data_IF_829055224134
#
_entry.id   IF_829055224134
#
_cell.length_a   1.000
_cell.length_b   1.000
_cell.length_c   1.000
_cell.angle_alpha   90.00
_cell.angle_beta   90.00
_cell.angle_gamma   90.00
#
_symmetry.space_group_name_H-M   'P 1'
#
loop_
_entity.id
_entity.type
_entity.pdbx_description
1 polymer ?
#
# COMPACT_ATOMS: atom_id res chain seq x y z
N UNK A 1 -14.16 -17.78 -0.75
CA UNK A 1 -13.04 -17.65 -0.85
C UNK A 1 -12.81 -16.19 -1.18
N UNK A 2 -11.99 -15.31 -0.50
CA UNK A 2 -12.02 -13.97 0.51
C UNK A 2 -10.91 -13.90 -0.63
N UNK A 3 -11.07 -12.51 -1.65
CA UNK A 3 -10.13 -12.31 -2.68
C UNK A 3 -9.72 -11.15 -2.45
N UNK A 4 -8.23 -10.80 -1.80
CA UNK A 4 -7.93 -9.63 -1.64
C UNK A 4 -7.23 -9.03 -2.98
N UNK A 5 -7.17 -8.01 -3.63
CA UNK A 5 -6.25 -7.21 -4.43
C UNK A 5 -5.60 -6.20 -3.98
N UNK A 6 -4.38 -6.05 -4.11
CA UNK A 6 -3.50 -5.15 -3.41
C UNK A 6 -2.66 -4.16 -4.50
N UNK A 7 -2.25 -2.66 -4.34
CA UNK A 7 -2.06 -1.91 -5.19
C UNK A 7 -1.06 -2.00 -4.63
N UNK A 8 -0.19 -2.32 -6.58
CA UNK A 8 1.37 -2.56 -6.80
C UNK A 8 1.79 -1.01 -7.56
N UNK A 9 2.68 -0.25 -6.66
CA UNK A 9 3.69 0.48 -7.59
C UNK A 9 4.51 0.00 -8.57
N UNK A 10 3.99 -0.58 -9.90
CA UNK A 10 4.71 -1.14 -10.69
C UNK A 10 5.80 -0.15 -11.12
N UNK A 11 7.16 -0.37 -10.77
CA UNK A 11 8.10 0.24 -11.19
C UNK A 11 8.18 -0.17 -12.83
N UNK A 12 7.82 0.43 -13.94
CA UNK A 12 7.94 0.28 -15.07
C UNK A 12 9.52 -0.25 -15.17
N UNK A 13 9.72 -0.89 -15.63
CA UNK A 13 11.34 -1.33 -15.78
C UNK A 13 11.70 -0.45 -17.35
N UNK A 14 12.39 0.83 -17.24
CA UNK A 14 13.04 1.03 -18.19
C UNK A 14 13.44 -0.01 -19.28
N UNK A 15 12.93 -0.45 -20.18
CA UNK A 15 13.23 -1.27 -21.35
C UNK A 15 13.95 -0.67 -22.40
N UNK A 16 15.53 -0.66 -21.98
CA UNK A 16 16.40 -0.01 -23.02
C UNK A 16 16.20 -0.46 -24.19
N UNK A 17 15.94 -0.18 -24.92
CA UNK A 17 15.59 -0.19 -26.69
C UNK A 17 17.26 0.27 -26.99
N UNK A 18 18.07 -0.76 -27.67
CA UNK A 18 19.01 -0.71 -28.41
C UNK A 18 18.43 0.10 -29.58
N UNK A 19 18.36 1.64 -29.62
CA UNK A 19 18.41 2.30 -30.89
C UNK A 19 19.60 2.98 -31.01
N UNK A 20 20.46 3.29 -31.88
CA UNK A 20 21.61 3.83 -32.36
C UNK A 20 20.81 5.67 -31.92
N UNK A 21 21.10 5.93 -30.87
CA UNK A 21 20.94 7.76 -30.64
C UNK A 21 22.00 7.63 -29.66
N UNK A 22 22.78 9.11 -30.45
CA UNK A 22 23.83 9.66 -30.36
C UNK A 22 24.12 10.00 -29.03
N UNK A 23 25.15 9.90 -27.99
CA UNK A 23 25.46 9.54 -26.97
C UNK A 23 25.37 11.12 -26.04
N UNK A 24 25.55 12.38 -26.64
CA UNK A 24 24.68 13.37 -26.71
C UNK A 24 23.42 13.77 -26.20
N UNK A 25 22.72 12.93 -27.08
CA UNK A 25 21.31 12.51 -26.31
C UNK A 25 20.74 11.37 -25.68
N UNK A 26 21.23 10.70 -25.65
CA UNK A 26 21.27 9.69 -23.82
C UNK A 26 21.50 10.76 -22.99
N UNK A 27 22.49 11.54 -22.92
CA UNK A 27 23.10 12.30 -21.63
C UNK A 27 21.85 13.10 -21.19
N UNK A 28 21.08 14.31 -21.92
CA UNK A 28 20.49 14.65 -22.21
C UNK A 28 18.82 14.14 -21.57
N UNK A 29 18.50 12.82 -22.14
CA UNK A 29 17.38 12.25 -21.67
C UNK A 29 17.94 11.67 -19.59
N UNK A 30 18.87 11.37 -19.74
CA UNK A 30 19.31 11.03 -18.60
C UNK A 30 19.14 12.11 -17.51
N UNK A 31 19.83 12.95 -17.62
CA UNK A 31 19.14 14.14 -17.16
C UNK A 31 17.44 14.54 -16.75
N UNK A 32 16.74 14.14 -17.46
CA UNK A 32 15.07 14.40 -17.44
C UNK A 32 14.62 13.07 -16.30
N UNK A 33 14.15 13.84 -15.20
CA UNK A 33 12.94 12.92 -14.45
C UNK A 33 14.09 12.19 -13.33
N UNK A 34 14.67 12.90 -12.46
CA UNK A 34 14.95 11.87 -11.16
C UNK A 34 13.70 12.01 -10.35
N UNK A 35 12.57 11.43 -10.22
CA UNK A 35 11.46 12.01 -9.21
C UNK A 35 11.54 11.36 -8.06
N UNK A 36 12.36 12.23 -7.37
CA UNK A 36 12.12 11.35 -6.24
C UNK A 36 10.77 10.90 -5.56
N UNK A 37 10.14 9.45 -5.54
CA UNK A 37 8.92 9.16 -5.31
C UNK A 37 9.37 8.44 -4.19
N UNK A 38 7.81 8.52 -3.62
CA UNK A 38 7.50 7.69 -1.99
C UNK A 38 7.55 6.21 -2.83
N UNK A 39 8.00 5.16 -2.09
CA UNK A 39 7.44 3.42 -2.70
C UNK A 39 6.79 2.77 -1.74
N UNK A 40 5.88 2.16 -1.90
CA UNK A 40 5.30 1.68 -0.73
C UNK A 40 4.70 0.08 -1.86
N UNK A 41 5.19 -0.87 -1.26
CA UNK A 41 5.46 -2.07 -1.63
C UNK A 41 4.27 -3.40 -0.65
N UNK A 42 3.46 -4.04 -1.10
CA UNK A 42 2.51 -4.66 -0.70
C UNK A 42 2.62 -5.98 -1.65
N UNK A 43 1.70 -7.42 -1.51
CA UNK A 43 1.69 -8.58 -2.13
C UNK A 43 0.73 -8.15 -3.28
N UNK A 44 0.73 -8.80 -4.22
CA UNK A 44 0.12 -8.25 -5.67
C UNK A 44 -1.34 -9.00 -5.05
N UNK A 45 -1.52 -9.70 -4.66
CA UNK A 45 -2.51 -10.10 -3.82
C UNK A 45 -2.77 -11.60 -3.17
N UNK A 46 -3.71 -11.87 -2.03
CA UNK A 46 -3.82 -12.46 -1.19
C UNK A 46 -5.42 -13.06 -1.37
N UNK A 47 -5.23 -14.61 -0.70
CA UNK A 47 -6.99 -15.19 -0.75
C UNK A 47 -6.88 -16.03 0.31
N UNK A 48 -8.08 -15.77 0.99
CA UNK A 48 -7.96 -16.91 2.68
C UNK A 48 -9.75 -17.37 2.75
N UNK A 49 -9.62 -18.21 3.34
CA UNK A 49 -10.94 -19.08 3.52
C UNK A 49 -12.10 -18.10 4.17
N UNK A 50 -13.41 -17.93 4.34
CA UNK A 50 -14.13 -17.56 5.23
C UNK A 50 -13.73 -17.99 6.18
N UNK A 51 -13.83 -16.93 7.12
CA UNK A 51 -13.73 -17.24 8.90
C UNK A 51 -12.03 -16.74 9.24
N UNK A 52 -11.04 -17.44 8.72
CA UNK A 52 -9.92 -16.85 8.74
C UNK A 52 -9.49 -15.29 8.74
N UNK A 53 -8.20 -15.63 9.42
CA UNK A 53 -7.41 -13.60 9.55
C UNK A 53 -7.04 -13.79 8.26
N UNK A 54 -6.93 -12.13 8.12
CA UNK A 54 -5.88 -11.74 6.75
C UNK A 54 -4.94 -11.20 7.62
N UNK A 55 -3.37 -10.81 6.84
CA UNK A 55 -2.55 -9.94 7.52
C UNK A 55 -1.95 -9.62 6.44
N UNK A 56 -1.92 -8.26 5.70
CA UNK A 56 -1.26 -7.47 4.49
C UNK A 56 -0.34 -6.42 5.42
N UNK A 57 1.06 -6.96 5.10
CA UNK A 57 2.30 -6.00 4.96
C UNK A 57 2.38 -4.54 3.95
N UNK A 58 2.68 -3.26 4.31
CA UNK A 58 2.86 -2.68 3.62
C UNK A 58 4.44 -2.32 4.22
N UNK A 59 5.33 -2.08 3.63
CA UNK A 59 6.87 -1.82 3.27
C UNK A 59 6.73 -0.58 2.96
N UNK A 60 7.29 0.12 3.38
CA UNK A 60 7.62 1.83 3.14
C UNK A 60 8.71 2.87 2.60
N UNK A 61 9.03 3.35 1.81
CA UNK A 61 10.33 3.78 1.67
C UNK A 61 10.83 5.08 2.60
N UNK A 62 9.87 5.88 3.50
CA UNK A 62 9.52 6.67 4.71
C UNK A 62 10.03 6.25 6.18
N UNK A 63 10.14 6.73 6.59
CA UNK A 63 10.28 6.42 8.37
C UNK A 63 9.07 6.59 8.61
N UNK A 64 8.28 5.36 9.39
CA UNK A 64 6.65 5.07 9.65
C UNK A 64 7.09 5.74 10.88
N UNK A 65 7.99 6.87 11.55
CA UNK A 65 7.41 7.20 12.65
C UNK A 65 7.53 8.95 12.19
N UNK A 66 7.91 9.17 11.23
CA UNK A 66 7.79 10.70 10.09
C UNK A 66 6.20 10.77 9.55
N UNK A 67 5.96 10.19 9.34
CA UNK A 67 4.73 9.97 8.77
C UNK A 67 3.78 9.28 9.08
N UNK A 68 2.34 9.39 9.05
CA UNK A 68 1.00 8.60 9.08
C UNK A 68 0.61 8.06 8.19
N UNK A 69 0.00 6.97 8.47
CA UNK A 69 -0.26 5.79 7.05
C UNK A 69 -1.44 5.64 7.29
N UNK A 70 -2.61 5.33 6.50
CA UNK A 70 -3.87 5.30 6.18
C UNK A 70 -3.63 3.60 5.59
N UNK A 71 -5.12 3.41 6.07
CA UNK A 71 -5.23 1.85 5.08
C UNK A 71 -7.23 2.12 4.71
N UNK A 72 -7.01 1.43 3.50
CA UNK A 72 -8.09 2.03 2.83
C UNK A 72 -8.61 1.03 1.95
N UNK A 73 -10.15 0.43 1.89
CA UNK A 73 -9.97 -0.38 0.64
C UNK A 73 -11.35 -0.12 -0.17
N UNK A 74 -11.13 -0.83 -1.33
CA UNK A 74 -12.53 -0.54 -2.39
C UNK A 74 -12.77 -1.98 -3.14
N UNK A 75 -14.33 -2.25 -2.08
CA UNK A 75 -14.82 -3.17 -2.62
C UNK A 75 -15.40 -3.19 -4.13
N UNK A 76 -15.74 -4.09 -4.84
CA UNK A 76 -16.06 -3.83 -6.29
C UNK A 76 -17.28 -3.46 -6.88
N UNK A 77 -17.22 -2.43 -7.33
CA UNK A 77 -18.19 -1.36 -8.32
C UNK A 77 -18.60 -0.67 -6.99
N UNK A 78 -17.79 -0.21 -5.44
CA UNK A 78 -18.04 0.59 -4.78
C UNK A 78 -17.12 1.79 -4.83
N UNK A 79 -17.83 2.59 -4.12
CA UNK A 79 -16.35 3.67 -3.17
C UNK A 79 -15.42 3.60 -2.73
N UNK A 80 -14.02 4.31 -2.47
CA UNK A 80 -13.20 3.97 -1.22
C UNK A 80 -13.74 4.19 0.04
N UNK A 81 -13.66 3.02 0.89
CA UNK A 81 -13.72 2.81 2.16
C UNK A 81 -12.11 2.63 3.13
N UNK A 82 -12.51 4.31 3.75
CA UNK A 82 -11.07 4.58 4.67
C UNK A 82 -11.43 3.16 5.95
N UNK A 83 -10.52 2.23 6.25
CA UNK A 83 -10.52 1.68 7.70
C UNK A 83 -9.82 2.23 8.76
N UNK A 84 -8.56 2.95 8.72
CA UNK A 84 -8.11 3.75 9.99
C UNK A 84 -6.70 4.36 9.29
N UNK A 85 -6.11 4.74 9.98
CA UNK A 85 -5.01 4.83 10.43
C UNK A 85 -3.73 4.68 11.54
N UNK A 86 -2.40 4.43 11.26
CA UNK A 86 -1.63 5.01 12.15
C UNK A 86 -0.89 6.30 12.24
N UNK A 87 -0.63 7.03 13.28
CA UNK A 87 -0.29 8.33 13.40
C UNK A 87 1.68 7.98 13.97
N UNK A 88 2.49 9.54 13.49
CA UNK A 88 3.24 9.73 14.00
C UNK A 88 3.88 8.88 15.18
N UNK A 89 2.56 9.84 16.56
CA UNK A 89 2.95 8.97 17.84
C UNK A 89 3.04 7.91 18.24
N UNK A 90 2.27 7.08 16.80
CA UNK A 90 1.59 5.75 17.17
C UNK A 90 0.04 5.45 17.48
N UNK A 91 -0.77 6.63 17.85
CA UNK A 91 -2.14 6.82 17.85
C UNK A 91 -2.51 5.90 16.69
N UNK A 92 -3.81 5.29 16.88
CA UNK A 92 -4.17 5.12 15.87
C UNK A 92 -6.03 5.10 15.77
N UNK A 93 -6.37 5.39 14.41
CA UNK A 93 -7.52 6.03 14.54
C UNK A 93 -8.54 4.96 13.18
N UNK A 94 -9.94 4.78 13.58
CA UNK A 94 -10.89 3.48 12.78
C UNK A 94 -11.72 4.29 12.21
N UNK A 95 -12.58 3.90 11.22
CA UNK A 95 -13.66 4.49 10.77
C UNK A 95 -14.66 3.38 11.79
N UNK A 96 -15.80 4.07 12.28
CA UNK A 96 -16.92 3.33 13.32
C UNK A 96 -17.21 2.19 12.32
N UNK A 97 -17.35 2.15 10.88
CA UNK A 97 -18.13 1.09 10.16
C UNK A 97 -16.79 -0.35 11.01
N UNK A 98 -16.29 -0.12 10.86
CA UNK A 98 -14.95 -1.04 10.16
C UNK A 98 -13.96 -1.36 11.75
N UNK A 99 -13.74 -0.66 12.65
CA UNK A 99 -13.38 -0.72 14.13
C UNK A 99 -12.78 -1.93 14.58
N UNK A 100 -13.91 -2.37 14.63
CA UNK A 100 -14.30 -3.85 15.27
C UNK A 100 -13.97 -4.87 14.31
N UNK A 101 -14.01 -4.56 12.70
CA UNK A 101 -13.22 -5.82 11.82
C UNK A 101 -11.60 -6.03 11.69
N UNK A 102 -11.12 -4.86 11.81
CA UNK A 102 -9.64 -4.53 11.67
C UNK A 102 -8.72 -4.37 12.68
N UNK A 103 -7.29 -4.41 12.56
CA UNK A 103 -6.36 -3.36 13.35
C UNK A 103 -4.94 -3.00 12.78
N UNK A 104 -4.68 -2.35 12.90
CA UNK A 104 -3.52 -1.72 12.36
C UNK A 104 -2.47 -1.82 13.62
N UNK A 105 -1.23 -2.05 12.99
CA UNK A 105 0.01 -2.13 13.71
C UNK A 105 1.18 -1.97 12.95
N UNK A 106 2.45 -1.32 13.70
CA UNK A 106 3.65 -0.81 12.69
C UNK A 106 4.77 -1.39 13.31
N UNK A 107 5.90 -1.56 12.93
CA UNK A 107 7.06 -2.03 13.24
C UNK A 107 8.34 -0.94 12.08
N UNK A 108 8.63 -0.29 13.42
CA UNK A 108 9.56 0.84 13.39
C UNK A 108 11.31 -0.11 12.19
N UNK A 109 11.56 -1.18 12.73
CA UNK A 109 12.57 -1.34 12.73
C UNK A 109 12.69 -1.61 10.73
N UNK A 110 11.55 -1.87 10.44
CA UNK A 110 11.43 -2.92 8.70
C UNK A 110 10.66 -1.38 8.68
N UNK A 111 10.30 -0.52 8.81
CA UNK A 111 9.38 0.43 8.07
C UNK A 111 7.86 0.07 7.48
N UNK A 112 7.76 -0.95 8.27
CA UNK A 112 6.58 -1.77 7.74
C UNK A 112 5.11 -1.29 8.61
N UNK A 113 4.20 -1.91 7.75
CA UNK A 113 2.28 -1.07 8.16
C UNK A 113 1.88 -2.28 8.44
N UNK A 114 1.41 -2.91 9.27
CA UNK A 114 0.34 -4.07 9.01
C UNK A 114 -1.17 -3.78 9.14
N UNK A 115 -1.91 -3.82 8.01
CA UNK A 115 -3.15 -4.19 8.68
C UNK A 115 -4.24 -5.86 8.66
N UNK A 116 -4.74 -6.08 9.92
CA UNK A 116 -4.82 -7.68 10.04
C UNK A 116 -6.31 -7.23 10.04
N UNK A 117 -7.07 -8.27 9.52
CA UNK A 117 -8.57 -8.57 9.76
C UNK A 117 -8.98 -9.95 10.44
N UNK A 118 -9.88 -9.89 11.19
CA UNK A 118 -10.24 -11.21 11.97
C UNK A 118 -11.46 -11.66 10.92
N UNK A 119 -12.33 -12.91 11.54
CA UNK A 119 -13.29 -13.44 10.60
C UNK A 119 -13.80 -13.23 9.34
N UNK A 120 -12.42 -13.25 8.24
CA UNK A 120 -12.69 -12.48 7.00
C UNK A 120 -14.23 -13.16 6.37
N UNK A 121 -15.01 -12.36 5.50
CA UNK A 121 -15.95 -13.17 5.02
C UNK A 121 -16.02 -12.53 3.77
N UNK A 122 -17.18 -13.36 2.55
CA UNK A 122 -16.85 -12.91 1.04
C UNK A 122 -17.23 -11.35 1.00
N UNK A 123 -18.20 -10.43 2.06
CA UNK A 123 -18.33 -9.18 1.69
C UNK A 123 -16.84 -7.85 1.91
N UNK A 124 -15.86 -9.07 2.32
CA UNK A 124 -14.61 -7.87 2.78
C UNK A 124 -14.00 -7.85 1.68
N UNK A 125 -14.41 -9.20 0.60
CA UNK A 125 -13.76 -9.03 -0.70
C UNK A 125 -13.16 -7.50 -1.34
N UNK A 126 -12.00 -6.92 -1.19
CA UNK A 126 -12.10 -5.68 -2.22
C UNK A 126 -10.22 -5.77 -2.33
N UNK A 127 -10.37 -4.30 -3.38
CA UNK A 127 -9.03 -3.52 -3.12
C UNK A 127 -8.42 -3.23 -2.00
N UNK A 128 -7.06 -3.51 -1.33
CA UNK A 128 -6.61 -2.76 -0.18
C UNK A 128 -5.79 -1.89 -0.60
N UNK A 129 -5.16 -1.06 0.37
CA UNK A 129 -4.72 0.24 -0.39
C UNK A 129 -3.64 0.68 0.96
N UNK A 130 -2.47 0.40 1.26
CA UNK A 130 -1.76 1.31 2.24
C UNK A 130 -1.67 2.65 1.46
N UNK A 131 -1.54 4.09 2.58
CA UNK A 131 -1.05 5.23 1.60
C UNK A 131 -0.79 6.10 2.60
N UNK A 132 0.50 6.74 2.46
CA UNK A 132 0.80 7.90 3.06
C UNK A 132 0.29 9.16 3.91
N UNK A 133 -0.29 9.35 4.91
CA UNK A 133 -0.89 10.49 5.21
C UNK A 133 0.00 11.81 4.24
N UNK A 134 -0.55 12.75 4.02
CA UNK A 134 -0.18 13.77 3.79
C UNK A 134 -0.86 15.13 4.54
N UNK A 135 0.72 15.49 5.38
CA UNK A 135 0.27 16.59 6.19
C UNK A 135 0.09 17.99 5.36
#
# INVERSE_FOLDING_TARGET
>A
MVSVKLWRTEKTPVQTTHTMFSTSLLLLLAAASYVHGVELTQPASMTVQPGQSLSIHCKVSYSVTSYGTNWIRQPAGKALEWIGRICTSGGTDYSDKLKNKFSISRDTSTNTITIGGQNMQTEDTAVYYCARYTQ
#
